data_IF_496732760166
#
_entry.id   IF_496732760166
#
_cell.length_a   1.000
_cell.length_b   1.000
_cell.length_c   1.000
_cell.angle_alpha   90.00
_cell.angle_beta   90.00
_cell.angle_gamma   90.00
#
_symmetry.space_group_name_H-M   'P 1'
#
loop_
_entity.id
_entity.type
_entity.pdbx_description
1 polymer ?
#
# COMPACT_ATOMS: atom_id res chain seq x y z
N UNK A 1 -9.72 -16.51 -31.60
CA UNK A 1 -8.84 -16.61 -31.22
C UNK A 1 -8.55 -15.02 -30.68
N UNK A 2 -9.47 -14.84 -29.35
CA UNK A 2 -8.76 -14.81 -28.61
C UNK A 2 -7.99 -14.22 -27.92
N UNK A 3 -7.60 -13.11 -26.83
CA UNK A 3 -7.02 -12.82 -25.32
C UNK A 3 -7.69 -11.40 -24.58
N UNK A 4 -8.83 -11.54 -24.61
CA UNK A 4 -9.34 -10.59 -23.14
C UNK A 4 -8.37 -10.63 -22.27
N UNK A 5 -7.20 -9.56 -22.39
CA UNK A 5 -6.55 -9.46 -20.70
C UNK A 5 -7.23 -8.59 -20.38
N UNK A 6 -7.91 -8.77 -19.38
CA UNK A 6 -8.48 -7.74 -17.93
C UNK A 6 -7.51 -8.01 -16.84
N UNK A 7 -6.72 -7.15 -16.34
CA UNK A 7 -6.01 -6.59 -16.07
C UNK A 7 -6.80 -6.04 -14.32
N UNK A 8 -7.31 -6.57 -13.62
CA UNK A 8 -7.37 -6.42 -12.72
C UNK A 8 -6.16 -5.97 -11.48
N UNK A 9 -5.48 -5.21 -11.28
CA UNK A 9 -4.60 -4.96 -10.34
C UNK A 9 -5.09 -4.20 -9.24
N UNK A 10 -5.04 -5.08 -8.02
CA UNK A 10 -5.92 -4.88 -6.71
C UNK A 10 -4.40 -4.03 -5.59
N UNK A 11 -4.92 -2.81 -5.59
CA UNK A 11 -3.79 -1.82 -4.78
C UNK A 11 -3.95 -2.65 -3.30
N UNK A 12 -2.94 -2.90 -2.68
CA UNK A 12 -2.88 -3.13 -1.61
C UNK A 12 -1.79 -2.08 -0.57
N UNK A 13 -2.91 -0.92 -0.51
CA UNK A 13 -2.56 -0.06 0.95
C UNK A 13 -1.73 -1.00 2.25
N UNK A 14 -0.55 -0.85 2.57
CA UNK A 14 0.14 -1.77 3.75
C UNK A 14 0.29 -0.61 4.22
N UNK A 15 -0.58 -0.22 5.78
CA UNK A 15 -0.30 0.42 6.37
C UNK A 15 1.11 0.61 7.07
N UNK A 16 2.42 0.85 6.48
CA UNK A 16 3.21 1.16 6.76
C UNK A 16 3.73 3.05 6.27
N UNK A 17 2.78 3.93 6.11
CA UNK A 17 3.23 4.65 5.12
C UNK A 17 2.27 5.76 6.28
N UNK A 18 2.80 5.56 7.76
CA UNK A 18 2.98 7.27 8.44
C UNK A 18 4.20 8.20 8.96
N UNK A 19 4.96 7.97 8.30
CA UNK A 19 6.44 8.84 8.42
C UNK A 19 7.05 9.15 6.97
N UNK A 20 6.72 9.08 5.81
CA UNK A 20 6.84 9.55 4.61
C UNK A 20 6.21 10.87 4.05
N UNK A 21 6.61 12.14 3.78
CA UNK A 21 6.56 13.00 3.18
C UNK A 21 5.35 12.64 1.65
N UNK A 22 4.36 13.28 1.56
CA UNK A 22 3.36 12.67 0.50
C UNK A 22 3.75 12.52 -0.66
N UNK A 23 4.68 13.25 -0.85
CA UNK A 23 5.81 12.64 -2.04
C UNK A 23 6.19 11.74 -2.73
N UNK A 24 6.10 10.57 -2.40
CA UNK A 24 6.58 9.14 -2.54
C UNK A 24 5.60 8.20 -2.96
N UNK A 25 4.63 8.54 -2.91
CA UNK A 25 3.41 7.52 -3.42
C UNK A 25 3.17 7.36 -5.05
N UNK A 26 3.65 8.86 -5.61
CA UNK A 26 3.53 8.88 -7.67
C UNK A 26 5.00 7.82 -8.03
N UNK A 27 6.40 7.88 -7.00
CA UNK A 27 6.95 7.41 -7.45
C UNK A 27 7.25 5.75 -7.76
N UNK A 28 6.74 5.03 -6.57
CA UNK A 28 6.13 4.14 -6.77
C UNK A 28 5.08 3.08 -7.79
N UNK A 29 4.46 4.69 -8.39
CA UNK A 29 3.21 3.73 -9.57
C UNK A 29 4.34 4.02 -10.51
N UNK A 30 5.07 5.38 -11.01
CA UNK A 30 5.68 5.13 -11.71
C UNK A 30 7.02 4.17 -11.88
N UNK A 31 7.59 3.40 -11.17
CA UNK A 31 8.75 2.74 -11.44
C UNK A 31 8.02 1.21 -11.51
N UNK A 32 7.07 1.16 -11.04
CA UNK A 32 5.90 0.08 -11.33
C UNK A 32 5.26 -0.06 -12.82
N UNK A 33 5.11 0.79 -13.33
CA UNK A 33 4.81 0.98 -14.97
C UNK A 33 6.01 0.85 -15.68
N UNK A 34 6.70 1.23 -15.34
CA UNK A 34 8.19 1.04 -15.69
C UNK A 34 8.86 -0.13 -16.02
N UNK A 35 8.64 -1.09 -15.10
CA UNK A 35 8.61 -2.63 -15.11
C UNK A 35 7.90 -3.28 -15.59
N UNK A 36 6.58 -3.14 -15.83
CA UNK A 36 5.69 -3.44 -17.10
C UNK A 36 5.77 -2.94 -18.18
N UNK A 37 6.41 -2.15 -18.41
CA UNK A 37 6.34 -1.91 -19.51
C UNK A 37 7.85 -2.39 -20.78
N UNK A 38 9.05 -2.79 -19.71
CA UNK A 38 9.86 -3.08 -19.91
C UNK A 38 9.81 -4.70 -20.52
N UNK A 39 8.97 -5.69 -19.37
CA UNK A 39 9.02 -6.73 -20.21
C UNK A 39 7.74 -6.99 -21.20
N UNK A 40 6.73 -5.93 -21.63
CA UNK A 40 5.88 -6.21 -22.74
C UNK A 40 6.69 -5.69 -24.13
N UNK A 41 7.67 -5.05 -24.20
CA UNK A 41 7.44 -4.32 -25.17
C UNK A 41 9.60 -4.46 -25.70
N UNK A 42 9.97 -5.09 -26.34
CA UNK A 42 11.20 -5.56 -26.69
C UNK A 42 12.02 -4.82 -27.63
N UNK A 43 11.45 -3.28 -27.82
CA UNK A 43 11.95 -2.03 -28.74
C UNK A 43 12.37 -0.91 -27.90
N UNK A 44 14.01 -1.28 -27.63
CA UNK A 44 14.33 -0.08 -26.97
C UNK A 44 14.78 1.31 -27.23
N UNK A 45 13.72 1.92 -27.67
CA UNK A 45 12.92 3.25 -28.34
C UNK A 45 12.12 3.94 -27.88
N UNK A 46 11.50 3.06 -27.22
CA UNK A 46 10.78 3.28 -26.41
C UNK A 46 10.83 3.42 -24.73
N UNK A 47 11.63 2.91 -24.16
CA UNK A 47 11.92 3.59 -23.00
C UNK A 47 12.47 4.45 -22.54
N UNK A 48 13.47 4.96 -23.86
CA UNK A 48 13.97 6.29 -23.67
C UNK A 48 12.70 7.15 -23.65
N UNK A 49 12.17 7.06 -24.64
CA UNK A 49 10.72 8.00 -24.48
C UNK A 49 10.30 8.39 -22.94
N UNK A 50 10.30 6.75 -22.31
CA UNK A 50 9.47 6.74 -20.71
C UNK A 50 10.58 7.55 -20.37
N UNK A 51 11.68 7.55 -19.88
CA UNK A 51 12.47 7.74 -18.88
C UNK A 51 12.35 9.46 -19.28
N UNK A 52 12.29 10.16 -20.55
CA UNK A 52 12.35 11.65 -20.86
C UNK A 52 10.93 12.01 -20.65
N UNK A 53 9.48 11.65 -20.89
CA UNK A 53 8.32 12.26 -20.29
C UNK A 53 8.55 12.08 -18.43
N UNK A 54 8.89 11.10 -17.95
CA UNK A 54 9.12 10.82 -16.27
C UNK A 54 10.03 12.15 -15.54
N UNK A 55 11.24 12.25 -16.50
CA UNK A 55 11.82 13.53 -15.80
C UNK A 55 11.22 15.33 -16.07
N UNK A 56 10.36 15.10 -16.68
CA UNK A 56 9.28 16.40 -17.67
C UNK A 56 8.24 16.82 -16.15
N UNK A 57 8.01 15.28 -15.60
CA UNK A 57 6.71 15.36 -14.84
C UNK A 57 6.94 16.34 -13.50
N UNK A 58 8.43 15.78 -12.96
CA UNK A 58 8.14 16.42 -11.77
C UNK A 58 9.34 17.90 -11.47
N UNK A 59 9.29 18.51 -12.73
CA UNK A 59 9.87 20.04 -12.61
C UNK A 59 8.66 20.97 -12.00
N UNK A 60 8.54 21.12 -10.98
CA UNK A 60 7.18 22.04 -10.49
C UNK A 60 8.01 23.03 -10.95
N UNK A 61 6.77 23.85 -12.31
CA UNK A 61 7.11 25.39 -12.56
C UNK A 61 7.32 26.41 -12.26
N UNK A 62 8.62 26.79 -12.45
CA UNK A 62 9.06 27.95 -11.69
C UNK A 62 8.31 29.21 -11.16
N UNK A 63 7.11 29.29 -12.19
CA UNK A 63 6.39 30.32 -12.76
C UNK A 63 5.10 30.55 -11.26
N UNK A 64 4.91 29.18 -10.75
CA UNK A 64 3.68 28.82 -9.61
C UNK A 64 4.00 29.35 -8.09
N UNK A 65 5.96 29.51 -7.88
CA UNK A 65 6.37 29.60 -6.80
C UNK A 65 6.31 30.66 -5.89
N UNK A 66 6.10 31.06 -4.80
CA UNK A 66 5.80 31.80 -4.12
C UNK A 66 7.06 33.07 -4.56
N UNK A 67 8.30 32.61 -4.73
CA UNK A 67 9.37 33.70 -5.00
C UNK A 67 9.20 34.48 -6.27
N UNK A 68 7.73 34.04 -7.01
CA UNK A 68 8.19 35.03 -7.69
C UNK A 68 7.09 36.00 -7.63
N UNK A 69 6.31 36.29 -6.93
CA UNK A 69 5.41 36.96 -6.16
C UNK A 69 6.41 38.27 -5.33
N UNK A 70 7.08 37.47 -5.05
CA UNK A 70 7.98 38.42 -3.66
C UNK A 70 9.04 39.22 -4.02
N UNK A 71 9.20 39.10 -5.71
CA UNK A 71 10.21 39.49 -6.34
C UNK A 71 10.04 41.42 -6.25
N UNK A 72 10.97 42.19 -5.82
CA UNK A 72 10.71 43.55 -5.55
C UNK A 72 10.33 44.36 -4.34
N UNK A 73 10.32 42.68 -3.06
CA UNK A 73 10.42 43.14 -1.68
C UNK A 73 11.53 43.26 -0.99
N UNK A 74 12.13 44.09 0.03
CA UNK A 74 13.52 43.71 0.40
C UNK A 74 13.69 42.61 1.39
N UNK A 75 12.74 42.08 1.84
CA UNK A 75 13.24 40.70 2.78
C UNK A 75 12.87 39.46 2.35
N UNK A 76 11.88 39.49 1.44
CA UNK A 76 11.39 38.08 0.61
C UNK A 76 10.55 37.51 1.47
N UNK A 77 9.88 38.19 2.81
CA UNK A 77 9.24 37.63 3.33
C UNK A 77 9.42 36.59 4.59
N UNK A 78 10.33 37.14 5.19
CA UNK A 78 11.53 36.71 6.43
C UNK A 78 11.66 37.72 7.10
N UNK A 79 10.78 38.85 7.41
CA UNK A 79 10.70 40.16 7.75
C UNK A 79 12.32 40.37 8.35
N UNK A 80 12.26 41.95 8.40
CA UNK A 80 13.38 42.96 8.70
C UNK A 80 14.15 42.48 9.85
N UNK A 81 13.83 42.19 10.88
CA UNK A 81 14.87 42.31 12.33
C UNK A 81 14.99 40.48 12.55
N UNK A 82 14.22 39.99 12.60
CA UNK A 82 15.01 38.65 12.83
C UNK A 82 15.55 37.80 11.78
N UNK A 83 15.61 38.47 10.53
CA UNK A 83 16.17 38.06 9.39
C UNK A 83 16.08 35.92 8.89
N UNK A 84 16.26 35.40 7.66
CA UNK A 84 16.52 34.30 7.09
C UNK A 84 18.30 33.61 7.24
N UNK A 85 18.14 32.99 8.34
CA UNK A 85 19.62 32.72 8.86
C UNK A 85 19.98 31.13 8.35
N UNK A 86 20.94 30.56 8.36
CA UNK A 86 21.16 29.24 7.54
C UNK A 86 20.62 28.29 8.64
N UNK A 87 20.74 28.14 10.18
CA UNK A 87 20.38 27.40 11.13
C UNK A 87 20.51 27.70 12.53
N UNK A 88 19.70 28.21 12.55
CA UNK A 88 19.27 28.99 13.82
C UNK A 88 18.67 28.28 15.48
N UNK A 89 17.92 26.80 14.84
CA UNK A 89 18.03 26.28 15.91
C UNK A 89 18.57 24.64 15.99
N UNK A 90 19.63 24.97 15.10
CA UNK A 90 20.41 23.43 14.67
C UNK A 90 20.15 22.81 13.76
N UNK A 91 20.82 21.93 13.14
CA UNK A 91 20.44 21.36 11.94
C UNK A 91 19.97 19.85 12.26
N UNK A 92 18.66 19.25 11.69
CA UNK A 92 17.78 18.24 11.38
C UNK A 92 17.26 18.24 13.00
N UNK A 93 17.44 16.86 13.54
CA UNK A 93 16.47 16.95 15.21
C UNK A 93 17.17 17.42 16.12
N UNK A 94 18.55 17.96 16.07
CA UNK A 94 19.35 18.51 17.20
C UNK A 94 18.75 19.10 18.07
N UNK A 95 19.02 18.78 19.24
CA UNK A 95 18.05 19.65 20.91
C UNK A 95 16.53 19.14 20.93
N UNK A 96 16.47 17.69 20.74
CA UNK A 96 15.22 16.99 20.76
C UNK A 96 14.83 17.01 22.44
N UNK A 97 15.46 16.91 23.48
CA UNK A 97 15.38 16.61 24.61
C UNK A 97 15.94 18.03 25.11
N UNK A 98 16.40 19.14 24.33
CA UNK A 98 16.72 20.29 25.26
C UNK A 98 15.95 21.41 24.52
N UNK A 99 16.37 22.15 23.88
CA UNK A 99 16.13 23.71 23.11
C UNK A 99 14.19 22.89 22.00
N UNK A 100 14.26 22.28 21.66
CA UNK A 100 13.16 21.22 21.50
C UNK A 100 12.11 20.25 21.78
N UNK A 101 12.40 20.40 23.09
CA UNK A 101 12.00 19.27 23.83
C UNK A 101 10.56 19.65 23.99
N UNK A 102 9.70 20.66 24.26
CA UNK A 102 8.41 20.59 24.06
C UNK A 102 8.02 19.88 22.76
N UNK A 103 7.81 20.84 21.66
CA UNK A 103 8.06 20.00 19.74
C UNK A 103 8.04 18.31 19.97
N UNK A 104 9.61 17.72 20.31
CA UNK A 104 9.02 16.24 20.77
C UNK A 104 8.11 15.63 21.49
N UNK A 105 7.81 15.84 22.99
CA UNK A 105 7.47 15.41 23.84
C UNK A 105 6.01 15.89 23.22
N UNK A 106 5.40 16.83 22.88
CA UNK A 106 3.99 17.30 22.09
C UNK A 106 3.85 16.66 21.03
N UNK A 107 4.46 16.34 19.96
CA UNK A 107 4.27 15.70 18.72
C UNK A 107 4.51 14.08 18.34
N UNK A 108 6.18 13.63 19.30
CA UNK A 108 6.16 12.31 18.73
C UNK A 108 6.69 11.85 19.87
N UNK A 109 5.47 11.49 21.05
CA UNK A 109 5.71 10.61 22.43
C UNK A 109 6.55 9.39 21.83
N UNK A 110 7.19 9.03 23.18
CA UNK A 110 7.84 7.82 22.43
C UNK A 110 9.06 7.68 22.03
N UNK A 111 9.52 8.44 21.19
CA UNK A 111 10.31 8.86 19.87
C UNK A 111 11.89 8.55 20.78
N UNK A 112 12.40 8.79 21.83
CA UNK A 112 13.42 8.87 23.04
C UNK A 112 13.13 7.38 23.80
N UNK A 113 14.03 6.36 23.51
CA UNK A 113 14.08 5.30 24.23
C UNK A 113 14.30 3.90 23.40
N UNK A 114 14.63 3.15 24.47
CA UNK A 114 14.77 1.43 23.71
C UNK A 114 13.31 0.60 24.07
N UNK A 115 13.20 0.14 23.10
CA UNK A 115 11.61 -1.23 23.19
C UNK A 115 12.06 -2.33 22.75
N UNK A 116 11.67 -3.47 23.16
CA UNK A 116 11.15 -4.53 22.32
C UNK A 116 12.91 -5.68 22.58
N UNK A 117 12.81 -7.13 21.71
CA UNK A 117 14.33 -7.57 21.74
C UNK A 117 14.42 -7.11 20.04
N UNK A 118 15.75 -7.29 20.26
CA UNK A 118 16.37 -7.21 19.20
C UNK A 118 16.26 -7.85 17.71
N UNK A 119 15.24 -7.90 17.02
CA UNK A 119 15.88 -9.64 15.70
C UNK A 119 17.21 -9.27 14.87
N UNK A 120 17.88 -9.56 15.33
CA UNK A 120 18.85 -9.89 13.95
C UNK A 120 18.75 -10.48 12.71
N UNK A 121 19.50 -10.21 11.61
CA UNK A 121 18.82 -10.62 10.21
C UNK A 121 17.49 -10.75 9.72
N UNK A 122 16.48 -9.26 9.89
CA UNK A 122 15.56 -9.75 9.68
C UNK A 122 15.44 -10.47 8.14
N UNK A 123 14.41 -11.14 8.10
CA UNK A 123 14.08 -11.65 6.60
C UNK A 123 12.21 -11.39 6.22
N UNK A 124 12.09 -10.49 6.24
CA UNK A 124 10.70 -10.16 5.17
C UNK A 124 9.86 -11.35 4.69
N UNK A 125 10.20 -12.15 3.89
CA UNK A 125 9.47 -12.78 3.16
C UNK A 125 9.62 -14.07 3.68
N UNK A 126 10.38 -14.50 4.43
CA UNK A 126 9.75 -15.55 5.83
C UNK A 126 8.09 -15.39 6.54
N UNK A 127 8.14 -14.09 7.06
CA UNK A 127 7.41 -13.42 7.79
C UNK A 127 6.05 -12.73 6.99
N UNK A 128 6.20 -12.81 5.82
CA UNK A 128 4.65 -12.60 4.64
C UNK A 128 4.14 -13.12 5.17
N UNK A 129 2.59 -12.33 5.65
CA UNK A 129 1.54 -13.23 5.99
C UNK A 129 0.45 -12.18 5.55
N UNK A 130 0.26 -11.80 4.31
CA UNK A 130 -0.77 -10.78 3.69
C UNK A 130 -2.09 -11.17 4.28
N UNK A 131 -3.22 -10.84 5.03
CA UNK A 131 -4.17 -11.02 5.52
C UNK A 131 -5.62 -10.67 4.86
N UNK A 132 -6.80 -11.57 4.34
CA UNK A 132 -8.03 -11.27 3.86
C UNK A 132 -9.19 -11.68 4.94
N UNK A 133 -10.29 -10.40 5.15
CA UNK A 133 -11.57 -10.81 5.82
C UNK A 133 -12.87 -11.02 4.78
N UNK A 134 -13.34 -12.26 5.54
CA UNK A 134 -14.40 -12.61 4.55
C UNK A 134 -15.13 -11.64 3.80
N UNK A 135 -15.65 -10.54 4.36
CA UNK A 135 -16.44 -9.71 3.76
C UNK A 135 -15.69 -9.69 1.91
N UNK A 136 -14.04 -9.64 1.80
CA UNK A 136 -13.72 -9.29 0.81
C UNK A 136 -13.41 -10.70 0.10
N UNK A 137 -13.83 -12.20 0.27
CA UNK A 137 -13.72 -12.74 -0.23
C UNK A 137 -14.46 -12.82 -1.46
N UNK A 138 -16.04 -12.58 -1.86
CA UNK A 138 -16.68 -12.67 -2.82
C UNK A 138 -16.35 -11.70 -4.23
N UNK A 139 -14.90 -10.00 -3.63
CA UNK A 139 -14.08 -9.82 -4.42
C UNK A 139 -13.37 -10.49 -5.34
N UNK A 140 -12.97 -11.81 -5.02
CA UNK A 140 -11.76 -12.30 -5.93
C UNK A 140 -12.49 -13.56 -6.68
N UNK A 141 -13.44 -13.09 -6.75
CA UNK A 141 -14.25 -14.22 -7.64
C UNK A 141 -15.22 -13.44 -8.45
N UNK A 142 -15.49 -13.71 -10.10
CA UNK A 142 -16.19 -12.97 -10.66
C UNK A 142 -17.47 -12.54 -10.38
N UNK A 143 -18.35 -11.34 -10.68
CA UNK A 143 -19.48 -11.56 -10.60
C UNK A 143 -20.68 -12.67 -10.98
N UNK A 144 -20.33 -12.81 -12.88
CA UNK A 144 -20.92 -14.21 -13.33
C UNK A 144 -20.56 -15.61 -12.74
N UNK A 145 -19.18 -15.59 -11.94
CA UNK A 145 -18.65 -17.11 -11.48
C UNK A 145 -19.85 -16.81 -10.70
N UNK A 146 -20.13 -15.93 -9.72
CA UNK A 146 -20.95 -15.64 -8.50
C UNK A 146 -22.62 -16.45 -9.11
N UNK A 147 -22.76 -15.54 -9.83
CA UNK A 147 -23.88 -15.96 -10.34
C UNK A 147 -24.38 -17.16 -11.27
N UNK A 148 -23.83 -18.38 -11.26
CA UNK A 148 -23.32 -19.47 -12.06
C UNK A 148 -23.73 -19.93 -10.76
N UNK A 149 -22.62 -20.40 -9.95
CA UNK A 149 -22.70 -21.37 -8.80
C UNK A 149 -24.54 -20.91 -7.98
N UNK A 150 -24.66 -19.82 -8.12
CA UNK A 150 -25.95 -19.70 -7.21
C UNK A 150 -27.05 -20.30 -7.69
N UNK A 151 -27.09 -20.45 -9.57
CA UNK A 151 -28.59 -21.22 -10.08
C UNK A 151 -28.23 -22.81 -10.29
N UNK A 152 -26.94 -23.06 -10.09
CA UNK A 152 -26.44 -24.32 -10.76
C UNK A 152 -27.21 -25.38 -9.27
N UNK A 153 -27.90 -26.14 -9.89
CA UNK A 153 -28.46 -27.44 -9.58
C UNK A 153 -27.93 -28.27 -8.60
N UNK A 154 -26.87 -28.34 -8.94
CA UNK A 154 -25.58 -29.69 -8.40
C UNK A 154 -25.09 -29.36 -6.88
N UNK A 155 -25.08 -28.20 -6.75
CA UNK A 155 -25.25 -27.90 -5.70
C UNK A 155 -23.39 -27.36 -5.36
N UNK A 156 -22.68 -27.68 -6.48
CA UNK A 156 -21.16 -27.12 -6.21
C UNK A 156 -20.79 -25.96 -5.51
N UNK A 157 -20.32 -25.81 -5.16
CA UNK A 157 -19.40 -24.48 -4.26
C UNK A 157 -18.27 -24.12 -5.27
N UNK A 158 -18.09 -22.72 -5.49
CA UNK A 158 -16.80 -22.19 -6.24
C UNK A 158 -15.99 -22.29 -5.29
N UNK A 159 -14.58 -22.66 -5.47
CA UNK A 159 -13.41 -22.66 -4.72
C UNK A 159 -12.49 -21.65 -5.02
N UNK A 160 -12.20 -20.76 -3.65
CA UNK A 160 -11.59 -19.48 -3.78
C UNK A 160 -9.87 -20.32 -3.34
N UNK A 161 -9.32 -19.91 -4.59
CA UNK A 161 -8.30 -19.56 -3.73
C UNK A 161 -6.89 -18.55 -3.82
N UNK A 162 -7.30 -18.39 -2.49
CA UNK A 162 -6.60 -16.70 -1.41
C UNK A 162 -5.24 -16.95 -1.84
N UNK A 163 -3.98 -18.02 -1.84
CA UNK A 163 -2.95 -17.74 -1.87
C UNK A 163 -2.49 -17.04 -3.18
N UNK A 164 -3.21 -18.07 -4.42
CA UNK A 164 -2.84 -16.99 -5.98
C UNK A 164 -3.26 -15.73 -5.80
N UNK A 165 -4.24 -15.15 -5.03
CA UNK A 165 -4.13 -13.73 -5.53
C UNK A 165 -3.15 -12.73 -4.08
N UNK A 166 -2.33 -14.14 -3.72
CA UNK A 166 -1.11 -13.12 -3.01
C UNK A 166 -1.48 -13.01 -1.45
N UNK A 167 -2.66 -13.64 -0.78
CA UNK A 167 -3.14 -13.59 0.73
C UNK A 167 -2.73 -14.40 1.14
N UNK A 168 -2.34 -15.03 2.16
CA UNK A 168 -1.97 -16.05 3.39
C UNK A 168 -3.07 -16.51 4.59
N UNK A 169 -3.52 -15.56 4.92
CA UNK A 169 -4.65 -15.62 6.09
C UNK A 169 -5.80 -14.79 5.98
N UNK A 170 -6.95 -15.99 6.24
CA UNK A 170 -8.49 -15.55 6.42
C UNK A 170 -8.81 -15.02 7.77
N UNK A 171 -9.18 -14.28 8.21
CA UNK A 171 -9.83 -13.29 8.57
C UNK A 171 -11.24 -13.27 9.15
N UNK A 172 -11.88 -13.41 10.44
CA UNK A 172 -13.46 -13.40 10.05
C UNK A 172 -14.37 -12.26 10.44
N UNK A 173 -13.93 -11.16 10.20
CA UNK A 173 -14.21 -9.69 9.79
C UNK A 173 -15.24 -10.07 9.27
N UNK A 174 -16.59 -9.52 9.40
CA UNK A 174 -17.96 -9.54 8.84
C UNK A 174 -18.49 -10.56 8.08
N UNK A 175 -19.62 -10.76 7.72
CA UNK A 175 -20.58 -11.75 7.21
C UNK A 175 -20.25 -12.03 5.52
N UNK A 176 -20.81 -13.14 5.67
CA UNK A 176 -20.68 -13.84 4.40
C UNK A 176 -22.12 -14.21 3.86
N UNK A 177 -22.71 -13.89 3.00
CA UNK A 177 -23.96 -14.66 2.13
C UNK A 177 -24.10 -15.96 2.34
N UNK A 178 -25.21 -16.38 2.78
CA UNK A 178 -25.89 -17.81 2.71
C UNK A 178 -25.28 -18.75 1.34
N UNK A 179 -24.57 -18.36 0.87
CA UNK A 179 -23.68 -19.34 -0.38
C UNK A 179 -22.53 -20.04 0.02
N UNK A 180 -22.66 -21.40 -0.14
CA UNK A 180 -21.20 -22.00 0.21
C UNK A 180 -20.59 -21.54 -0.25
N UNK A 181 -19.36 -21.87 -0.11
CA UNK A 181 -17.78 -21.90 -0.21
C UNK A 181 -16.44 -22.75 0.24
N UNK A 182 -15.83 -22.67 -0.96
CA UNK A 182 -14.90 -23.83 -0.73
C UNK A 182 -13.44 -22.62 -0.33
N UNK A 183 -12.46 -22.81 0.49
CA UNK A 183 -11.15 -21.47 0.78
C UNK A 183 -10.35 -22.11 0.61
N UNK A 184 -9.26 -21.73 -0.08
CA UNK A 184 -8.23 -22.50 0.32
C UNK A 184 -7.20 -21.41 0.67
N UNK A 185 -6.41 -21.45 1.74
CA UNK A 185 -5.58 -20.86 2.33
C UNK A 185 -4.37 -21.42 3.04
N UNK A 186 -3.03 -20.65 3.76
CA UNK A 186 -1.71 -21.25 4.40
C UNK A 186 -2.92 -21.23 6.16
N UNK A 187 -3.13 -20.00 6.41
CA UNK A 187 -3.51 -19.87 7.89
C UNK A 187 -5.30 -19.54 7.95
N UNK A 188 -6.30 -20.18 8.94
CA UNK A 188 -7.52 -19.18 8.83
C UNK A 188 -7.60 -19.03 10.70
N UNK A 189 -8.49 -17.72 10.84
CA UNK A 189 -8.72 -17.59 12.16
C UNK A 189 -9.86 -18.49 12.17
N UNK A 190 -10.21 -18.84 14.17
CA UNK A 190 -11.48 -20.04 14.85
C UNK A 190 -12.44 -19.13 14.27
N UNK A 191 -12.54 -17.47 14.30
CA UNK A 191 -14.07 -17.61 13.70
C UNK A 191 -14.18 -17.27 12.18
N UNK A 192 -12.99 -17.97 11.89
CA UNK A 192 -12.98 -17.45 10.13
C UNK A 192 -14.07 -18.99 9.54
N UNK A 193 -13.15 -20.09 10.25
CA UNK A 193 -13.72 -21.59 10.37
C UNK A 193 -14.88 -21.41 10.72
N UNK A 194 -15.46 -20.93 11.95
CA UNK A 194 -16.74 -21.42 12.53
C UNK A 194 -18.14 -20.41 11.48
N UNK A 195 -17.09 -19.24 10.97
CA UNK A 195 -18.49 -18.77 10.06
C UNK A 195 -18.32 -19.17 8.79
N UNK A 196 -17.44 -19.96 8.22
CA UNK A 196 -17.35 -20.58 6.69
C UNK A 196 -17.64 -22.00 6.86
N UNK A 197 -17.96 -22.52 8.24
CA UNK A 197 -18.73 -24.04 7.85
C UNK A 197 -20.15 -23.57 8.78
N UNK A 198 -20.60 -22.46 8.92
CA UNK A 198 -21.67 -22.17 9.24
C UNK A 198 -23.05 -21.71 7.88
N UNK A 199 -21.77 -21.33 6.80
CA UNK A 199 -22.81 -21.17 5.68
C UNK A 199 -22.86 -22.52 4.77
N UNK A 200 -22.36 -23.59 5.52
CA UNK A 200 -21.82 -24.81 4.61
C UNK A 200 -20.99 -24.85 3.72
N UNK A 201 -19.62 -24.14 3.88
CA UNK A 201 -18.30 -24.27 3.01
C UNK A 201 -17.27 -24.98 4.01
N UNK A 202 -16.35 -25.18 3.52
CA UNK A 202 -15.37 -26.09 3.45
C UNK A 202 -13.90 -25.13 3.78
N UNK A 203 -12.88 -24.79 4.74
CA UNK A 203 -11.65 -24.34 4.81
C UNK A 203 -10.81 -25.30 4.66
N UNK A 204 -9.97 -25.10 3.23
CA UNK A 204 -9.16 -26.06 2.98
C UNK A 204 -7.27 -25.79 3.16
N UNK A 205 -6.58 -26.34 3.88
CA UNK A 205 -5.22 -25.46 3.90
C UNK A 205 -4.42 -25.96 2.87
N UNK A 206 -3.64 -25.01 2.46
CA UNK A 206 -2.65 -25.18 1.06
C UNK A 206 -0.99 -24.53 1.81
N UNK A 207 0.20 -25.48 0.93
CA UNK A 207 1.18 -24.78 1.16
C UNK A 207 2.07 -23.76 0.62
#
# INVERSE_FOLDING_TARGET
>A
MCLVLSLEFRFQESDSCMQLPRNNLRRHKILFAHIILSALCPKRSLLSVFDSLAKSAWKMSTHKKKTRKLRGHVSHGHGRVGKHRKHPGGRGNAGGMHHHRINFDKYHPGYFGKLGMRNYHFRRNTKWCPTLNLDKLWTLVSEKQRLKYKADPDGKAPVIDVVRAGYYKVLGKGILPKQPVIVKAKFFSKRAEEKIKSVGGACVLQA
#
